data_IF_181321357813
#
_entry.id   IF_181321357813
#
_cell.length_a   1.000
_cell.length_b   1.000
_cell.length_c   1.000
_cell.angle_alpha   90.00
_cell.angle_beta   90.00
_cell.angle_gamma   90.00
#
_symmetry.space_group_name_H-M   'P 1'
#
loop_
_entity.id
_entity.type
_entity.pdbx_description
1 polymer ?
#
# COMPACT_ATOMS: atom_id res chain seq x y z
N UNK A 1 -1.82 0.73 18.57
CA UNK A 1 -1.10 1.63 17.90
C UNK A 1 0.11 0.77 17.67
N UNK A 2 1.01 0.05 18.46
CA UNK A 2 2.11 -0.48 18.16
C UNK A 2 1.83 -1.23 16.64
N UNK A 3 0.48 -2.43 16.38
CA UNK A 3 0.40 -2.35 15.29
C UNK A 3 0.11 -1.88 13.41
N UNK A 4 -0.24 -0.72 13.90
CA UNK A 4 -0.13 0.27 12.86
C UNK A 4 0.81 0.70 12.35
N UNK A 5 1.48 1.35 13.31
CA UNK A 5 3.13 1.34 12.79
C UNK A 5 3.76 0.35 12.10
N UNK A 6 3.48 -0.40 12.67
CA UNK A 6 4.48 -1.95 12.00
C UNK A 6 4.05 -2.18 10.49
N UNK A 7 2.61 -1.80 10.55
CA UNK A 7 2.02 -1.93 9.09
C UNK A 7 2.73 -1.09 8.34
N UNK A 8 2.48 0.18 8.51
CA UNK A 8 3.78 1.41 8.20
C UNK A 8 5.17 1.16 7.39
N UNK A 9 5.78 0.50 8.73
CA UNK A 9 7.16 -0.49 8.42
C UNK A 9 7.14 -1.46 7.35
N UNK A 10 6.24 -2.39 7.20
CA UNK A 10 6.14 -3.79 5.85
C UNK A 10 5.89 -2.61 4.69
N UNK A 11 5.42 -1.63 4.87
CA UNK A 11 5.10 -0.86 3.20
C UNK A 11 6.15 -0.23 3.08
N UNK A 12 7.26 0.27 4.07
CA UNK A 12 8.79 0.65 3.51
C UNK A 12 9.79 -0.34 3.41
N UNK A 13 9.65 -1.63 3.91
CA UNK A 13 10.91 -2.86 3.95
C UNK A 13 10.30 -4.09 3.08
N UNK A 14 8.68 -4.50 3.17
CA UNK A 14 8.66 -6.22 2.34
C UNK A 14 8.66 -5.47 0.66
N UNK A 15 7.77 -4.32 0.82
CA UNK A 15 6.71 -3.59 -0.82
C UNK A 15 8.03 -2.98 -1.36
N UNK A 16 9.00 -2.81 -1.28
CA UNK A 16 10.35 -1.51 -1.81
C UNK A 16 10.16 -1.56 -3.43
N UNK A 17 9.75 -2.68 -4.00
CA UNK A 17 9.56 -3.10 -5.60
C UNK A 17 8.40 -2.08 -6.54
N UNK A 18 7.03 -2.18 -5.19
CA UNK A 18 6.03 -1.63 -5.36
C UNK A 18 5.87 0.11 -5.03
N UNK A 19 6.10 0.28 -3.30
CA UNK A 19 6.02 1.28 -2.47
C UNK A 19 6.84 2.04 -2.43
N UNK A 20 7.84 2.78 -3.24
CA UNK A 20 8.83 3.91 -3.19
C UNK A 20 9.30 4.73 -1.98
N UNK A 21 8.13 5.12 -1.45
CA UNK A 21 8.43 5.63 -0.12
C UNK A 21 6.87 5.88 0.39
N UNK A 22 6.92 6.09 1.54
CA UNK A 22 5.92 6.42 2.16
C UNK A 22 5.72 7.29 3.83
N UNK A 23 5.49 8.37 3.90
CA UNK A 23 5.04 9.38 4.87
C UNK A 23 4.48 9.51 5.22
N UNK A 24 4.46 9.39 6.89
CA UNK A 24 3.10 9.53 7.87
C UNK A 24 2.81 11.17 7.85
N UNK A 25 1.41 11.52 7.43
CA UNK A 25 1.02 12.87 7.82
C UNK A 25 0.78 13.35 9.52
N UNK A 26 -0.62 11.67 9.45
CA UNK A 26 -0.81 12.31 10.80
C UNK A 26 -0.87 10.92 11.60
N UNK A 27 -0.93 10.96 12.97
CA UNK A 27 -0.74 9.69 13.86
C UNK A 27 -1.86 10.17 14.78
N UNK A 28 -3.11 9.31 14.87
CA UNK A 28 -4.04 9.39 16.29
C UNK A 28 -3.79 7.97 16.84
N UNK A 29 -4.39 7.84 17.77
CA UNK A 29 -5.02 6.92 18.96
C UNK A 29 -5.79 5.63 17.65
N UNK A 30 -6.59 5.90 16.78
CA UNK A 30 -7.40 5.59 16.14
C UNK A 30 -7.41 4.96 14.67
N UNK A 31 -6.24 6.00 13.96
CA UNK A 31 -5.85 5.91 12.62
C UNK A 31 -4.52 6.16 12.63
N UNK A 32 -3.78 6.31 11.41
CA UNK A 32 -2.76 6.99 10.61
C UNK A 32 -3.68 7.64 9.16
N UNK A 33 -3.20 8.54 8.77
CA UNK A 33 -3.20 9.32 7.59
C UNK A 33 -1.51 8.86 7.21
N UNK A 34 -1.78 8.57 5.76
CA UNK A 34 -0.14 8.54 5.07
C UNK A 34 -0.24 8.85 3.86
N UNK A 35 0.87 9.40 3.15
CA UNK A 35 0.96 9.19 1.50
C UNK A 35 2.04 8.12 1.17
N UNK A 36 1.70 7.80 0.44
CA UNK A 36 2.30 6.70 0.18
C UNK A 36 2.70 6.45 -1.78
N UNK A 37 3.45 6.94 -2.16
CA UNK A 37 4.18 6.48 -3.78
C UNK A 37 4.36 5.04 -4.14
N UNK A 38 3.40 5.17 -4.69
CA UNK A 38 3.36 3.31 -5.35
C UNK A 38 3.65 3.57 -7.40
N UNK A 39 4.84 2.78 -7.17
CA UNK A 39 5.07 2.45 -8.58
C UNK A 39 3.57 1.52 -9.43
N UNK A 40 3.42 1.99 -10.40
CA UNK A 40 2.33 1.97 -11.30
C UNK A 40 2.78 1.48 -12.56
N UNK A 41 3.10 0.80 -13.53
CA UNK A 41 3.63 0.26 -14.74
C UNK A 41 4.53 0.97 -14.72
N UNK A 42 5.01 1.97 -15.57
CA UNK A 42 6.39 3.30 -16.16
C UNK A 42 6.31 3.94 -14.79
N UNK A 43 5.37 4.15 -14.65
CA UNK A 43 5.01 5.84 -12.92
C UNK A 43 5.34 5.72 -11.63
N UNK A 44 5.31 6.04 -10.88
CA UNK A 44 4.89 6.52 -9.57
C UNK A 44 4.05 7.50 -9.48
N UNK A 45 3.07 6.95 -8.67
CA UNK A 45 1.64 7.80 -7.99
C UNK A 45 1.52 8.46 -6.84
N UNK A 46 0.94 9.10 -6.78
CA UNK A 46 0.74 9.46 -4.96
C UNK A 46 -0.89 8.96 -4.45
N UNK A 47 -0.53 8.49 -3.22
CA UNK A 47 -1.83 8.09 -3.33
C UNK A 47 -1.77 8.62 -1.45
N UNK A 48 -3.33 8.84 -1.14
CA UNK A 48 -3.31 9.38 0.53
C UNK A 48 -4.42 8.72 0.62
N UNK A 49 -3.75 7.68 1.89
CA UNK A 49 -4.68 6.58 2.71
C UNK A 49 -4.25 6.95 4.07
N UNK A 50 -5.50 6.18 4.55
CA UNK A 50 -5.83 6.37 5.97
C UNK A 50 -6.14 4.64 6.38
N UNK A 51 -5.33 4.12 7.54
CA UNK A 51 -4.91 3.39 7.76
C UNK A 51 -5.79 3.15 9.23
N UNK A 52 -6.71 2.18 9.44
CA UNK A 52 -7.32 2.37 10.35
C UNK A 52 -7.81 1.03 10.98
N UNK A 53 -8.37 0.38 11.92
CA UNK A 53 -8.66 -0.84 12.64
C UNK A 53 -9.68 -1.82 11.27
N UNK A 54 -9.90 -0.78 10.67
CA UNK A 54 -10.93 -1.43 8.84
C UNK A 54 -9.76 -2.14 8.64
N UNK A 55 -8.71 -1.66 8.28
CA UNK A 55 -7.52 -1.76 7.42
C UNK A 55 -7.67 -0.17 6.26
N UNK A 56 -7.03 -0.19 5.29
CA UNK A 56 -6.65 0.92 4.42
C UNK A 56 -7.75 1.41 3.18
N UNK A 57 -7.95 2.66 3.27
CA UNK A 57 -8.98 3.22 2.98
C UNK A 57 -8.23 4.20 1.85
N UNK A 58 -8.49 4.33 0.55
CA UNK A 58 -7.75 5.65 -0.13
C UNK A 58 -8.91 6.84 0.40
N UNK A 59 -8.23 8.10 0.03
CA UNK A 59 -8.47 9.79 0.41
C UNK A 59 -8.30 10.17 -0.44
N UNK A 60 -7.32 9.87 -1.45
CA UNK A 60 -7.33 10.84 -2.45
C UNK A 60 -6.07 9.64 -3.79
N UNK A 61 -6.57 9.44 -4.95
CA UNK A 61 -5.70 8.68 -5.74
C UNK A 61 -5.80 9.60 -7.41
N UNK A 62 -5.13 8.95 -8.25
CA UNK A 62 -5.19 9.08 -9.64
C UNK A 62 -6.61 8.07 -10.55
N UNK A 63 -6.58 7.16 -9.81
CA UNK A 63 -7.65 6.34 -9.82
C UNK A 63 -9.22 6.56 -9.59
N UNK A 64 -9.66 7.60 -10.18
CA UNK A 64 -10.71 8.38 -9.65
C UNK A 64 -11.74 7.36 -9.19
N UNK A 65 -12.21 5.96 -9.32
CA UNK A 65 -13.06 5.16 -8.56
C UNK A 65 -12.86 4.40 -7.24
N UNK A 66 -11.46 4.42 -7.20
CA UNK A 66 -11.00 3.92 -5.96
C UNK A 66 -11.22 4.93 -4.65
N UNK A 67 -11.67 6.27 -4.65
CA UNK A 67 -11.71 7.31 -3.34
C UNK A 67 -12.87 6.21 -2.74
N UNK A 68 -12.63 6.31 -1.08
CA UNK A 68 -13.39 6.02 -0.48
C UNK A 68 -13.56 4.72 0.01
N UNK A 69 -13.04 3.36 -0.98
CA UNK A 69 -12.71 1.87 -0.73
C UNK A 69 -12.52 1.80 0.34
N UNK A 70 -12.43 0.66 0.65
CA UNK A 70 -11.84 0.09 2.06
C UNK A 70 -11.13 -1.06 1.99
N UNK A 71 -9.71 -1.22 2.10
CA UNK A 71 -8.85 -2.77 1.70
C UNK A 71 -8.54 -3.29 2.92
N UNK A 72 -9.44 -4.46 3.51
CA UNK A 72 -9.25 -4.95 4.73
C UNK A 72 -7.17 -5.51 4.79
N UNK A 73 -6.28 -5.51 3.76
CA UNK A 73 -5.09 -6.05 3.51
C UNK A 73 -4.47 -5.32 2.75
N UNK A 74 -2.72 -5.01 2.89
CA UNK A 74 -2.03 -4.30 2.20
C UNK A 74 -1.78 -4.58 0.60
N UNK A 75 -2.16 -6.50 0.78
CA UNK A 75 -1.89 -6.92 -0.55
C UNK A 75 -3.21 -6.34 -1.56
N UNK A 76 -4.39 -6.54 -0.84
CA UNK A 76 -5.54 -6.16 -1.67
C UNK A 76 -5.72 -5.07 -2.05
N UNK A 77 -5.13 -4.02 -1.32
CA UNK A 77 -4.90 -2.61 -1.76
C UNK A 77 -3.81 -2.55 -2.95
N UNK A 78 -2.76 -3.29 -2.91
CA UNK A 78 -1.70 -3.18 -3.54
C UNK A 78 -2.04 -3.85 -5.48
N UNK A 79 -2.58 -4.94 -4.48
CA UNK A 79 -3.13 -5.21 -6.01
C UNK A 79 -4.23 -4.83 -6.94
N UNK A 80 -5.22 -3.92 -6.01
CA UNK A 80 -5.90 -3.02 -7.04
C UNK A 80 -5.59 -1.90 -7.37
N UNK A 81 -4.29 -1.32 -6.68
CA UNK A 81 -3.79 -0.24 -7.32
C UNK A 81 -2.48 -0.58 -8.58
N UNK A 82 -2.20 -1.78 -8.47
CA UNK A 82 -0.90 -2.25 -9.45
C UNK A 82 -1.04 -3.67 -9.53
N UNK A 83 -2.17 -4.16 -10.30
CA UNK A 83 -2.41 -5.40 -10.34
C UNK A 83 -1.31 -5.94 -11.51
N UNK A 84 -0.76 -5.79 -12.22
CA UNK A 84 0.15 -6.10 -13.65
C UNK A 84 1.59 -6.28 -12.29
N UNK A 85 1.45 -5.34 -11.64
CA UNK A 85 3.01 -5.40 -10.66
C UNK A 85 3.13 -6.61 -9.46
N UNK A 86 1.67 -6.64 -9.01
CA UNK A 86 1.19 -7.52 -8.40
C UNK A 86 1.35 -9.21 -8.37
N UNK A 87 1.23 -9.15 -10.11
CA UNK A 87 1.17 -10.82 -10.73
C UNK A 87 2.78 -10.65 -10.46
N UNK A 88 3.53 -9.81 -11.23
CA UNK A 88 5.13 -10.17 -11.34
C UNK A 88 5.70 -10.33 -9.63
N UNK A 89 5.24 -9.43 -9.05
CA UNK A 89 5.77 -9.96 -7.24
C UNK A 89 5.33 -11.25 -6.97
N UNK A 90 4.66 -11.74 -7.60
CA UNK A 90 4.05 -13.34 -6.55
C UNK A 90 4.98 -13.88 -7.57
N UNK A 91 4.80 -14.16 -9.24
CA UNK A 91 5.50 -14.76 -10.09
C UNK A 91 7.31 -14.70 -9.27
N UNK A 92 8.38 -13.55 -9.13
CA UNK A 92 9.48 -13.62 -8.73
C UNK A 92 9.84 -14.22 -7.17
N UNK A 93 8.64 -13.95 -5.98
CA UNK A 93 8.42 -14.71 -4.92
C UNK A 93 8.26 -16.25 -5.09
N UNK A 94 7.33 -16.96 -5.73
CA UNK A 94 7.50 -18.46 -6.10
C UNK A 94 8.92 -18.57 -6.50
N UNK A 95 8.75 -17.91 -7.71
CA UNK A 95 10.70 -18.21 -8.45
C UNK A 95 11.41 -18.64 -7.03
N UNK A 96 11.58 -17.92 -6.00
CA UNK A 96 12.68 -17.58 -5.14
C UNK A 96 12.46 -18.66 -3.63
N UNK A 97 10.89 -19.52 -3.74
CA UNK A 97 11.07 -20.65 -3.16
C UNK A 97 10.73 -21.47 -3.67
N UNK A 98 10.88 -21.80 -5.00
CA UNK A 98 11.52 -23.21 -5.59
C UNK A 98 12.82 -23.63 -6.05
N UNK A 99 13.28 -21.96 -6.20
CA UNK A 99 15.57 -22.45 -5.87
C UNK A 99 15.56 -22.21 -4.71
#
# INVERSE_FOLDING_TARGET
MKELVNIVEVLKTDYTDIVKDVKIIQETHNYINLIAYIKRDDCIEKFVLTLDSRGFKILKGKLDNLEGEIYESIESLLQTITPNNWIKYIEDFLRKIVN
#
